data_IF_019999814696
#
_entry.id   IF_019999814696
#
_cell.length_a   1.000
_cell.length_b   1.000
_cell.length_c   1.000
_cell.angle_alpha   90.00
_cell.angle_beta   90.00
_cell.angle_gamma   90.00
#
_symmetry.space_group_name_H-M   'P 1'
#
loop_
_entity.id
_entity.type
_entity.pdbx_description
1 polymer ?
#
# COMPACT_ATOMS: atom_id res chain seq x y z
N UNK A 1 21.32 20.48 -49.04
CA UNK A 1 21.11 21.01 -47.31
C UNK A 1 19.93 20.69 -46.16
N UNK A 2 18.76 20.19 -47.50
CA UNK A 2 17.35 20.12 -47.06
C UNK A 2 16.72 18.75 -46.37
N UNK A 3 18.01 17.87 -46.35
CA UNK A 3 17.33 16.53 -45.33
C UNK A 3 18.37 16.34 -44.49
N UNK A 4 18.67 17.03 -43.47
CA UNK A 4 18.78 17.32 -41.95
C UNK A 4 17.88 17.96 -41.25
N UNK A 5 16.99 18.58 -41.60
CA UNK A 5 16.23 19.38 -40.51
C UNK A 5 15.06 18.31 -40.68
N UNK A 6 14.66 16.61 -41.51
CA UNK A 6 13.39 16.08 -40.78
C UNK A 6 14.34 15.36 -40.08
N UNK A 7 15.47 14.83 -39.94
CA UNK A 7 15.87 14.13 -38.91
C UNK A 7 15.76 15.05 -37.23
N UNK A 8 16.00 16.24 -37.19
CA UNK A 8 15.97 16.93 -35.51
C UNK A 8 14.40 17.14 -35.39
N UNK A 9 13.51 17.34 -36.11
CA UNK A 9 12.02 17.39 -35.65
C UNK A 9 11.60 15.64 -35.25
N UNK A 10 12.06 14.36 -35.66
CA UNK A 10 11.71 13.58 -35.30
C UNK A 10 12.65 13.18 -33.79
N UNK A 11 13.84 13.69 -33.97
CA UNK A 11 14.99 13.62 -32.59
C UNK A 11 13.93 14.29 -31.20
N UNK A 12 13.25 15.51 -31.62
CA UNK A 12 12.48 16.17 -30.37
C UNK A 12 11.01 15.60 -30.52
N UNK A 13 10.53 14.93 -30.92
CA UNK A 13 9.62 13.79 -31.02
C UNK A 13 9.59 13.50 -29.75
N UNK A 14 10.63 12.20 -29.84
CA UNK A 14 11.08 11.13 -29.23
C UNK A 14 11.63 11.71 -27.56
N UNK A 15 12.09 13.18 -27.42
CA UNK A 15 12.27 13.74 -26.29
C UNK A 15 11.19 14.38 -25.42
N UNK A 16 10.00 14.10 -26.19
CA UNK A 16 8.83 14.39 -25.35
C UNK A 16 7.70 13.75 -24.38
N UNK A 17 8.10 12.07 -24.74
CA UNK A 17 7.35 10.98 -24.73
C UNK A 17 8.15 10.15 -23.27
N UNK A 18 9.37 10.95 -22.80
CA UNK A 18 10.10 10.32 -21.83
C UNK A 18 9.32 11.26 -20.26
N UNK A 19 8.51 12.12 -20.45
CA UNK A 19 7.55 12.93 -19.42
C UNK A 19 7.49 11.45 -18.89
N UNK A 20 7.44 10.40 -18.24
CA UNK A 20 6.37 9.69 -17.64
C UNK A 20 5.77 10.08 -16.72
N UNK A 21 4.25 10.57 -17.02
CA UNK A 21 3.62 10.58 -15.77
C UNK A 21 3.20 9.56 -14.80
N UNK A 22 3.71 9.90 -13.64
CA UNK A 22 3.48 9.14 -12.18
C UNK A 22 2.14 9.04 -12.07
N UNK A 23 1.63 8.40 -12.55
CA UNK A 23 -0.01 7.56 -12.36
C UNK A 23 -0.17 7.53 -10.74
N UNK A 24 0.27 7.26 -9.94
CA UNK A 24 0.37 6.95 -8.75
C UNK A 24 -0.71 7.98 -8.16
N UNK A 25 -1.60 7.52 -6.99
CA UNK A 25 -2.32 8.18 -5.65
C UNK A 25 -1.89 7.78 -4.48
N UNK A 26 -0.14 7.79 -4.26
CA UNK A 26 0.31 7.27 -3.31
C UNK A 26 1.65 8.24 -3.11
N UNK A 27 1.53 8.69 -1.78
CA UNK A 27 2.63 9.40 -1.61
C UNK A 27 3.47 8.05 -0.13
N UNK A 28 4.99 8.17 0.09
CA UNK A 28 5.33 7.59 0.63
C UNK A 28 5.85 7.97 1.30
N UNK A 29 5.80 7.80 2.68
CA UNK A 29 6.62 8.90 3.87
C UNK A 29 7.44 7.34 4.62
N UNK A 30 8.26 8.04 5.61
CA UNK A 30 9.28 7.39 5.95
C UNK A 30 8.14 7.20 7.70
N UNK A 31 8.58 6.81 8.32
CA UNK A 31 8.29 6.19 9.77
C UNK A 31 8.78 7.21 10.57
N UNK A 32 9.69 7.91 10.47
CA UNK A 32 10.49 9.04 11.23
C UNK A 32 9.60 10.38 10.69
N UNK A 33 9.41 10.30 9.46
CA UNK A 33 8.26 11.98 8.67
C UNK A 33 6.98 11.78 8.79
N UNK A 34 6.38 10.88 9.44
CA UNK A 34 5.19 11.14 10.61
C UNK A 34 4.84 12.10 10.79
N UNK A 35 4.17 12.93 10.60
CA UNK A 35 3.09 14.32 11.85
C UNK A 35 2.19 14.02 11.70
N UNK A 36 1.19 15.35 12.36
CA UNK A 36 -0.17 15.20 12.69
C UNK A 36 -0.66 15.83 11.27
N UNK A 37 0.05 16.39 10.85
CA UNK A 37 -0.84 16.38 9.30
C UNK A 37 -1.30 15.32 8.16
N UNK A 38 -1.24 14.28 8.72
CA UNK A 38 -1.56 12.65 8.38
C UNK A 38 -2.62 12.21 8.93
N UNK A 39 -2.95 13.04 10.27
CA UNK A 39 -3.82 12.28 11.20
C UNK A 39 -5.26 12.35 9.92
N UNK A 40 -5.61 11.38 10.37
CA UNK A 40 -6.95 11.13 9.39
C UNK A 40 -7.05 10.93 7.94
N UNK A 41 -6.05 10.76 7.35
CA UNK A 41 -5.31 9.84 6.03
C UNK A 41 -5.65 8.73 6.00
N UNK A 42 -6.52 7.95 4.67
CA UNK A 42 -6.00 6.67 4.53
C UNK A 42 -4.88 6.49 3.99
N UNK A 43 -4.37 5.29 4.77
CA UNK A 43 -2.68 4.98 4.30
C UNK A 43 -3.19 3.23 4.43
N UNK A 44 -1.80 2.78 4.36
CA UNK A 44 -1.37 1.14 3.79
C UNK A 44 -0.10 1.03 4.86
N UNK A 45 0.30 0.47 6.08
CA UNK A 45 1.21 0.54 6.68
C UNK A 45 1.96 -0.80 6.27
N UNK A 46 3.25 -0.50 5.38
CA UNK A 46 4.22 -1.56 4.85
C UNK A 46 5.14 -2.16 5.54
N UNK A 47 5.24 -3.15 6.04
CA UNK A 47 6.06 -3.86 7.17
C UNK A 47 7.60 -4.93 6.74
N UNK A 48 8.12 -5.14 7.08
CA UNK A 48 9.35 -5.77 6.95
C UNK A 48 10.29 -5.04 5.94
N UNK A 49 11.61 -5.85 5.55
CA UNK A 49 12.69 -5.47 4.60
C UNK A 49 11.60 -5.26 3.23
N UNK A 50 12.34 -4.33 2.30
CA UNK A 50 10.92 -3.85 1.55
C UNK A 50 11.47 -5.15 0.39
N UNK A 51 9.69 -5.45 0.57
CA UNK A 51 9.37 -6.54 -0.58
C UNK A 51 9.31 -6.55 -1.89
N UNK A 52 10.42 -6.41 -2.21
CA UNK A 52 10.49 -5.61 -3.68
C UNK A 52 10.94 -7.19 -4.26
N UNK A 53 10.33 -7.88 -5.31
CA UNK A 53 10.39 -8.07 -6.29
C UNK A 53 11.34 -10.06 -5.82
N UNK A 54 10.77 -10.88 -4.58
CA UNK A 54 11.03 -12.12 -4.51
C UNK A 54 11.65 -12.40 -3.51
N UNK A 55 11.25 -12.51 -2.49
CA UNK A 55 11.49 -14.20 -1.05
C UNK A 55 12.11 -13.73 0.38
N UNK A 56 11.14 -12.53 0.57
CA UNK A 56 10.55 -13.58 2.41
C UNK A 56 9.27 -12.88 1.95
N UNK A 57 8.22 -13.59 2.59
CA UNK A 57 6.75 -13.04 2.95
C UNK A 57 6.65 -12.50 4.49
N UNK A 58 7.10 -11.20 4.35
CA UNK A 58 7.22 -10.62 6.35
C UNK A 58 5.29 -10.98 6.16
N UNK A 59 5.08 -11.20 7.66
CA UNK A 59 4.01 -11.73 8.14
C UNK A 59 3.87 -10.82 9.40
N UNK A 60 2.65 -10.02 8.89
CA UNK A 60 1.94 -9.84 10.66
C UNK A 60 0.85 -10.05 11.03
N UNK A 61 1.22 -10.27 12.66
CA UNK A 61 0.02 -10.65 13.72
C UNK A 61 -0.81 -9.37 14.03
N UNK A 62 -2.03 -9.56 13.62
CA UNK A 62 -2.96 -8.29 14.14
C UNK A 62 -4.39 -8.79 15.32
N UNK A 63 -4.54 -8.59 16.31
CA UNK A 63 -5.45 -8.33 16.97
C UNK A 63 -6.32 -8.40 16.43
N UNK A 64 -7.47 -8.90 15.86
CA UNK A 64 -8.71 -8.35 15.52
C UNK A 64 -10.36 -8.95 16.55
N UNK A 65 -10.81 -8.00 17.41
CA UNK A 65 -11.63 -8.49 17.83
C UNK A 65 -11.44 -9.88 19.31
N UNK A 66 -10.11 -9.49 19.82
CA UNK A 66 -9.50 -10.50 20.26
C UNK A 66 -9.13 -11.95 19.89
N UNK A 67 -9.09 -12.19 18.40
CA UNK A 67 -8.51 -12.81 17.81
C UNK A 67 -7.32 -12.69 17.45
N UNK A 68 -5.93 -13.20 17.73
CA UNK A 68 -4.84 -13.07 16.69
C UNK A 68 -4.76 -13.33 15.04
N UNK A 69 -5.14 -12.72 14.17
CA UNK A 69 -4.71 -13.02 12.35
C UNK A 69 -3.57 -12.93 12.01
N UNK A 70 -2.90 -13.75 11.43
CA UNK A 70 -1.58 -13.36 10.19
C UNK A 70 -2.59 -12.98 9.11
N UNK A 71 -1.39 -12.05 8.80
CA UNK A 71 -1.60 -11.57 7.34
C UNK A 71 -0.57 -11.42 6.62
N UNK A 72 -0.32 -11.34 5.01
CA UNK A 72 0.56 -11.44 4.52
C UNK A 72 0.74 -10.14 3.68
N UNK A 73 1.74 -9.45 3.13
CA UNK A 73 1.96 -8.25 2.40
C UNK A 73 1.12 -8.30 1.11
N UNK A 74 0.75 -7.70 0.35
CA UNK A 74 0.69 -7.94 -1.18
C UNK A 74 0.50 -6.71 -1.72
N UNK A 75 1.49 -6.61 -2.74
CA UNK A 75 1.58 -5.40 -3.41
C UNK A 75 1.26 -5.21 -4.67
N UNK A 76 0.47 -4.45 -5.14
CA UNK A 76 1.11 -3.96 -6.75
C UNK A 76 2.42 -3.14 -6.77
N UNK A 77 3.31 -3.06 -7.18
CA UNK A 77 4.08 -2.31 -7.29
C UNK A 77 4.79 -2.33 -8.73
N UNK A 78 5.00 -1.41 -9.60
CA UNK A 78 5.47 -1.64 -11.06
C UNK A 78 6.29 -0.59 -10.95
N UNK A 79 6.88 0.28 -10.15
CA UNK A 79 7.47 1.46 -10.08
C UNK A 79 7.27 2.93 -10.98
N UNK A 80 6.14 2.77 -11.38
CA UNK A 80 5.80 3.66 -12.72
C UNK A 80 3.93 4.10 -12.21
N UNK A 81 3.10 3.35 -11.96
CA UNK A 81 1.63 3.29 -11.29
C UNK A 81 1.15 2.75 -10.04
N UNK A 82 1.30 2.96 -9.23
CA UNK A 82 1.16 2.74 -7.67
C UNK A 82 -0.18 2.85 -7.48
N UNK A 83 -1.41 1.87 -7.15
CA UNK A 83 -2.46 2.54 -6.83
C UNK A 83 -2.93 1.66 -5.26
N UNK A 84 -3.41 3.08 -4.16
CA UNK A 84 -3.23 2.91 -3.02
C UNK A 84 -4.73 1.57 -3.28
N UNK A 85 -5.62 1.59 -3.90
CA UNK A 85 -6.69 0.15 -3.46
C UNK A 85 -6.10 -0.95 -3.87
N UNK A 86 -4.73 -0.87 -4.53
CA UNK A 86 -4.25 -2.31 -4.61
C UNK A 86 -3.32 -2.63 -3.75
N UNK A 87 -2.83 -1.80 -2.70
CA UNK A 87 -2.14 -2.31 -1.38
C UNK A 87 -3.12 -2.71 -0.52
N UNK A 88 -2.71 -3.64 0.12
CA UNK A 88 -3.54 -4.57 1.45
C UNK A 88 -2.90 -5.38 1.90
N UNK A 89 -3.10 -5.64 3.31
CA UNK A 89 -2.87 -7.22 4.01
C UNK A 89 -3.89 -8.05 3.79
N UNK A 90 -3.32 -9.22 3.47
CA UNK A 90 -4.20 -10.67 2.58
C UNK A 90 -3.98 -11.58 3.91
N UNK A 91 -4.94 -12.44 4.22
CA UNK A 91 -4.73 -13.74 4.64
C UNK A 91 -5.95 -14.38 4.07
N UNK A 92 -5.48 -15.80 3.27
CA UNK A 92 -5.84 -16.59 3.02
C UNK A 92 -6.14 -18.11 3.62
N UNK A 93 -7.15 -18.42 3.63
CA UNK A 93 -7.28 -19.97 3.99
C UNK A 93 -7.38 -20.81 2.65
N UNK A 94 -6.14 -21.92 3.13
CA UNK A 94 -5.53 -22.86 2.24
C UNK A 94 -6.58 -23.53 2.09
N UNK A 95 -7.78 -23.54 2.66
CA UNK A 95 -8.48 -25.22 2.35
C UNK A 95 -10.00 -24.51 2.35
N UNK A 96 -10.06 -22.98 2.19
CA UNK A 96 -11.54 -22.49 1.77
C UNK A 96 -11.23 -21.20 1.08
N UNK A 97 -11.94 -21.35 0.01
CA UNK A 97 -11.52 -20.59 -1.21
C UNK A 97 -11.77 -19.07 -0.82
N UNK A 98 -11.85 -18.58 0.44
CA UNK A 98 -11.95 -17.36 0.96
C UNK A 98 -10.11 -16.49 1.66
N UNK A 99 -10.43 -15.68 1.70
CA UNK A 99 -9.97 -14.57 1.75
C UNK A 99 -10.14 -13.19 2.40
N UNK A 100 -9.65 -12.66 3.58
CA UNK A 100 -9.89 -11.97 4.66
C UNK A 100 -8.85 -10.43 4.27
N UNK A 101 -9.09 -9.29 3.50
CA UNK A 101 -8.42 -7.65 3.30
C UNK A 101 -8.54 -6.96 4.35
N UNK A 102 -7.29 -6.89 4.73
CA UNK A 102 -7.22 -5.42 5.35
C UNK A 102 -6.75 -3.89 4.78
N UNK A 103 -7.75 -3.46 4.45
CA UNK A 103 -7.51 -2.09 3.63
C UNK A 103 -8.22 -0.87 4.36
N UNK A 104 -8.03 0.53 3.43
CA UNK A 104 -8.20 1.66 3.63
C UNK A 104 -8.34 2.26 5.30
N UNK A 105 -6.93 1.44 5.81
CA UNK A 105 -6.50 1.90 6.89
C UNK A 105 -6.42 3.40 7.07
N UNK A 106 -7.25 3.83 8.30
CA UNK A 106 -7.04 5.39 8.53
C UNK A 106 -6.19 5.73 10.02
N UNK A 107 -5.35 6.68 9.89
CA UNK A 107 -4.50 7.24 10.97
C UNK A 107 -5.32 8.00 11.99
N UNK A 108 -5.44 7.16 13.10
CA UNK A 108 -6.22 7.96 14.09
C UNK A 108 -5.11 8.92 14.93
N UNK A 109 -4.14 8.52 15.29
CA UNK A 109 -3.26 9.06 16.45
C UNK A 109 -1.39 8.67 16.00
N UNK A 110 -0.74 9.48 16.40
CA UNK A 110 0.88 9.24 16.09
C UNK A 110 1.00 9.12 17.77
N UNK A 111 2.13 8.74 17.73
CA UNK A 111 3.30 8.39 18.85
C UNK A 111 4.26 8.30 18.59
N UNK A 112 5.26 8.53 19.04
CA UNK A 112 7.29 8.81 19.06
C UNK A 112 7.28 7.03 18.94
N UNK A 113 6.95 6.48 19.32
CA UNK A 113 6.60 4.93 18.93
C UNK A 113 5.71 4.15 18.36
N UNK A 114 4.66 4.69 17.99
CA UNK A 114 3.39 3.93 17.44
C UNK A 114 2.67 4.61 16.48
N UNK A 115 1.95 4.17 15.09
CA UNK A 115 1.03 4.71 14.87
C UNK A 115 -0.45 4.15 14.74
N UNK A 116 -1.17 4.87 15.24
CA UNK A 116 -2.47 4.28 15.77
C UNK A 116 -3.73 4.45 14.46
N UNK A 117 -4.43 2.90 14.34
CA UNK A 117 -5.25 3.15 12.71
C UNK A 117 -6.62 2.46 13.10
N UNK A 118 -7.49 2.74 12.79
CA UNK A 118 -8.90 2.45 12.25
C UNK A 118 -8.37 1.60 11.28
N UNK A 119 -8.80 0.31 10.56
CA UNK A 119 -8.95 -0.25 9.40
C UNK A 119 -10.23 -1.16 9.01
N UNK A 120 -10.73 -1.34 8.06
CA UNK A 120 -11.43 -1.88 7.15
C UNK A 120 -11.27 -3.50 6.93
N UNK A 121 -11.65 -4.43 7.79
CA UNK A 121 -11.58 -6.14 7.46
C UNK A 121 -12.64 -6.24 6.52
N UNK A 122 -12.46 -6.81 5.20
CA UNK A 122 -13.11 -6.99 4.41
C UNK A 122 -13.47 -9.02 3.99
N UNK A 123 -14.05 -9.60 3.93
CA UNK A 123 -14.50 -10.75 3.47
C UNK A 123 -14.75 -11.35 2.10
N UNK A 124 -13.72 -12.11 1.41
CA UNK A 124 -14.05 -12.30 0.19
C UNK A 124 -14.42 -13.84 -0.09
N UNK A 125 -15.25 -14.40 -0.98
CA UNK A 125 -15.29 -15.95 -1.42
C UNK A 125 -14.82 -15.86 -3.28
N UNK A 126 -14.04 -16.58 -3.09
CA UNK A 126 -14.08 -17.07 -4.95
C UNK A 126 -13.39 -15.89 -5.60
N UNK A 127 -12.92 -14.46 -4.55
CA UNK A 127 -12.60 -12.92 -4.99
C UNK A 127 -13.26 -12.52 -4.95
N UNK A 128 -14.51 -12.80 -5.05
CA UNK A 128 -15.55 -11.77 -4.03
C UNK A 128 -16.12 -11.68 -3.18
N UNK A 129 -16.06 -9.72 -3.38
CA UNK A 129 -16.29 -9.37 -1.37
C UNK A 129 -17.61 -9.80 -1.09
N UNK A 130 -18.03 -10.49 0.25
CA UNK A 130 -19.24 -10.13 0.77
C UNK A 130 -19.55 -9.04 1.77
N UNK A 131 -20.81 -8.62 1.67
CA UNK A 131 -21.49 -7.70 2.54
C UNK A 131 -21.50 -7.86 3.87
N UNK A 132 -19.91 -8.08 4.40
CA UNK A 132 -19.60 -7.92 5.93
C UNK A 132 -18.10 -7.34 5.80
N UNK A 133 -18.35 -6.87 6.15
CA UNK A 133 -16.82 -5.94 7.15
C UNK A 133 -16.79 -5.86 9.06
N UNK A 134 -15.62 -5.89 9.39
CA UNK A 134 -15.15 -5.87 10.73
C UNK A 134 -14.21 -4.61 10.43
N UNK A 135 -14.66 -3.43 11.72
CA UNK A 135 -14.12 -2.12 11.52
C UNK A 135 -13.40 -2.32 13.00
N UNK A 136 -11.96 -2.05 13.41
CA UNK A 136 -11.24 -2.19 14.42
C UNK A 136 -10.13 -1.27 14.78
N UNK A 137 -9.78 -0.95 15.51
CA UNK A 137 -8.87 -0.14 16.02
C UNK A 137 -7.32 -1.10 16.12
N UNK A 138 -6.37 -0.63 16.12
CA UNK A 138 -4.95 -1.19 16.25
C UNK A 138 -3.77 -0.64 15.97
N UNK A 139 -2.52 -0.62 16.26
CA UNK A 139 -1.50 0.01 15.97
C UNK A 139 0.31 -0.82 15.51
N UNK A 140 0.64 0.06 14.97
CA UNK A 140 2.27 -0.39 14.43
C UNK A 140 3.12 0.13 15.08
N UNK A 141 4.17 -0.33 15.35
CA UNK A 141 5.28 -0.18 16.41
C UNK A 141 6.19 0.68 14.96
N UNK A 142 6.44 1.45 15.28
CA UNK A 142 7.38 2.64 14.13
C UNK A 142 8.45 1.75 13.93
N UNK A 143 9.37 1.07 14.64
CA UNK A 143 10.46 0.23 14.71
C UNK A 143 10.42 -1.06 13.39
N UNK A 144 8.67 -1.30 13.23
CA UNK A 144 8.75 -2.65 12.06
C UNK A 144 7.90 -2.26 11.11
N UNK A 145 7.77 -0.66 10.60
CA UNK A 145 7.37 -0.18 9.94
C UNK A 145 7.69 0.35 8.59
N UNK A 146 8.32 0.12 7.62
CA UNK A 146 9.26 0.23 6.53
C UNK A 146 8.74 1.23 6.11
N UNK A 147 7.50 1.30 5.07
CA UNK A 147 7.17 2.93 4.61
C UNK A 147 5.83 3.30 5.62
N UNK A 148 5.19 4.01 5.38
CA UNK A 148 3.79 4.46 5.39
C UNK A 148 3.23 5.29 3.64
N UNK A 149 2.72 4.37 2.81
CA UNK A 149 2.12 4.70 1.79
C UNK A 149 0.16 5.89 2.33
N UNK A 150 0.98 6.72 1.85
CA UNK A 150 -0.58 7.62 2.16
C UNK A 150 -1.33 8.21 1.01
N UNK A 151 -3.05 7.91 0.96
CA UNK A 151 -3.52 7.86 0.15
C UNK A 151 -3.23 9.69 -0.35
N UNK A 152 -3.31 10.23 -1.95
CA UNK A 152 -3.31 11.57 -2.24
C UNK A 152 -5.30 11.97 -2.22
#
# INVERSE_FOLDING_TARGET
MKRKIGLTIIGAFFLTCLMAQDGSNIKYYEPSDLDSSLIRKYCHVDFGEESLGGRIIDTIDIKVQGQKMRFYEHRKDNGFNNWFNEQYLIRVDDRSQTSTRLQNSRIDSLTADKVFLTSVLSYYVNESPIDTITVFQHWYDRKNISKVLIKN
#
